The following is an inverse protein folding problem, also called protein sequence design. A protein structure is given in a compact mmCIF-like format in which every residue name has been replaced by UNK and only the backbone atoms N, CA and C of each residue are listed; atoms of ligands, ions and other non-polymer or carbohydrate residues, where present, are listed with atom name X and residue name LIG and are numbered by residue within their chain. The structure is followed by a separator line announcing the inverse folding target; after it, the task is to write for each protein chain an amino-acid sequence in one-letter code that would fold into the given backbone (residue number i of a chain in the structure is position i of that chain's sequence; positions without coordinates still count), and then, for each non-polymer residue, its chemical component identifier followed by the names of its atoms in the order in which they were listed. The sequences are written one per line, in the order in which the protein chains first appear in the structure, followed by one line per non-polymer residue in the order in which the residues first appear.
data_IF_149514703568
#
_entry.id   IF_149514703568
#
_cell.length_a   1.000
_cell.length_b   1.000
_cell.length_c   1.000
_cell.angle_alpha   90.00
_cell.angle_beta   90.00
_cell.angle_gamma   90.00
#
_symmetry.space_group_name_H-M   'P 1'
#
loop_
_entity.id
_entity.type
_entity.pdbx_description
1 polymer ?
#
# COMPACT_ATOMS: atom_id res chain seq x y z
N UNK A 1 5.52 -4.74 18.23
CA UNK A 1 4.52 -3.79 17.46
C UNK A 1 4.95 -4.40 16.12
N UNK A 2 3.47 -4.67 15.19
CA UNK A 2 3.91 -4.87 14.06
C UNK A 2 2.49 -4.56 12.99
N UNK A 3 2.64 -3.96 11.75
CA UNK A 3 1.93 -3.93 10.96
C UNK A 3 1.56 -4.57 10.01
N UNK A 4 0.15 -5.12 9.83
CA UNK A 4 -0.19 -5.95 8.66
C UNK A 4 -0.28 -5.16 7.27
N UNK A 5 -0.08 -5.86 6.55
CA UNK A 5 0.20 -4.96 5.13
C UNK A 5 -0.99 -6.13 4.08
N UNK A 6 -1.34 -5.85 3.43
CA UNK A 6 -2.31 -6.58 2.29
C UNK A 6 -2.02 -5.68 1.05
N UNK A 7 -1.39 -6.99 0.00
CA UNK A 7 -0.57 -6.20 -1.24
C UNK A 7 -2.02 -6.68 -2.46
N UNK A 8 -2.48 -6.51 -3.17
CA UNK A 8 -3.39 -6.40 -4.15
C UNK A 8 -2.38 -6.28 -5.48
N UNK A 9 -2.38 -6.92 -6.55
CA UNK A 9 -1.00 -7.10 -7.92
C UNK A 9 -2.03 -6.98 -8.98
N UNK A 10 -2.21 -5.86 -9.83
CA UNK A 10 -3.31 -5.96 -10.67
C UNK A 10 -4.67 -6.07 -10.74
N UNK A 11 -5.34 -6.61 -11.38
CA UNK A 11 -6.66 -6.95 -11.11
C UNK A 11 -6.96 -8.50 -10.23
N UNK A 12 -5.90 -9.15 -9.62
CA UNK A 12 -6.19 -10.17 -8.55
C UNK A 12 -7.22 -9.78 -7.74
N UNK A 13 -8.23 -10.51 -7.22
CA UNK A 13 -9.31 -10.48 -6.32
C UNK A 13 -9.13 -10.48 -4.67
N UNK A 14 -7.33 -11.07 -4.69
CA UNK A 14 -7.03 -11.90 -3.07
C UNK A 14 -6.14 -10.83 -3.43
N UNK A 15 -5.88 -10.69 -1.99
CA UNK A 15 -4.17 -9.88 -1.35
C UNK A 15 -3.56 -10.86 -0.76
N UNK A 16 -2.32 -10.16 -1.20
CA UNK A 16 -1.21 -11.49 -0.99
C UNK A 16 -1.02 -10.19 0.90
N UNK A 17 -1.05 -11.38 2.22
CA UNK A 17 -1.04 -10.60 2.90
C UNK A 17 0.41 -10.19 3.58
N UNK A 18 1.20 -9.58 4.44
CA UNK A 18 2.42 -9.87 5.13
C UNK A 18 2.36 -8.76 5.70
N UNK A 19 3.23 -8.73 6.68
CA UNK A 19 3.98 -7.88 8.07
C UNK A 19 5.19 -7.36 8.13
N UNK A 20 5.06 -6.12 8.49
CA UNK A 20 6.26 -5.07 8.71
C UNK A 20 6.28 -4.73 10.40
N UNK A 21 7.65 -4.79 10.61
CA UNK A 21 7.80 -4.07 11.94
C UNK A 21 7.19 -2.88 12.29
N UNK A 22 7.41 -2.69 13.23
CA UNK A 22 6.83 -0.86 13.48
C UNK A 22 5.55 -0.59 13.15
N UNK A 23 5.23 0.85 13.07
CA UNK A 23 4.01 1.40 12.69
C UNK A 23 3.95 2.41 11.98
N UNK A 24 4.92 3.20 11.93
CA UNK A 24 5.53 3.99 10.70
C UNK A 24 6.23 3.50 9.84
N UNK A 25 5.27 2.92 9.14
CA UNK A 25 6.13 2.06 7.46
C UNK A 25 6.15 2.78 6.44
N UNK A 26 7.68 3.31 5.99
CA UNK A 26 7.45 4.16 4.77
C UNK A 26 7.30 3.33 3.13
N UNK A 27 7.11 4.31 2.23
CA UNK A 27 7.15 3.22 0.73
C UNK A 27 8.42 2.42 0.43
N UNK A 28 9.43 3.23 1.18
CA UNK A 28 10.77 2.41 0.78
C UNK A 28 10.60 1.14 1.71
N UNK A 29 10.33 0.96 3.00
CA UNK A 29 10.45 -0.57 3.48
C UNK A 29 9.11 -1.21 2.92
N UNK A 30 8.00 -0.36 2.29
CA UNK A 30 6.64 -1.15 1.72
C UNK A 30 7.87 -1.75 0.44
N UNK A 31 8.09 -1.09 -0.53
CA UNK A 31 9.17 -1.83 -1.66
C UNK A 31 9.80 -2.86 -1.54
N UNK A 32 10.42 -3.61 -0.34
CA UNK A 32 11.04 -4.25 0.11
C UNK A 32 10.04 -6.09 0.32
N UNK A 33 8.76 -5.73 0.28
CA UNK A 33 7.91 -6.74 0.06
C UNK A 33 7.69 -7.26 -1.35
N UNK A 34 8.22 -6.11 -1.99
CA UNK A 34 7.89 -6.29 -3.71
C UNK A 34 8.68 -7.34 -4.26
N UNK A 35 8.97 -8.49 -4.34
CA UNK A 35 9.77 -9.32 -4.86
C UNK A 35 9.72 -9.32 -6.65
N UNK A 36 8.84 -8.94 -7.51
CA UNK A 36 9.06 -8.60 -8.68
C UNK A 36 9.57 -7.72 -9.45
N UNK A 37 11.05 -8.49 -9.79
CA UNK A 37 11.26 -6.45 -10.88
C UNK A 37 10.31 -6.28 -12.03
N UNK A 38 10.77 -4.78 -11.77
CA UNK A 38 10.10 -3.99 -13.14
C UNK A 38 9.93 -2.59 -12.50
N UNK A 39 9.01 -1.74 -12.87
CA UNK A 39 8.56 -0.32 -12.62
C UNK A 39 7.00 -0.69 -11.32
N UNK A 40 6.77 -0.11 -11.27
CA UNK A 40 5.51 -0.20 -10.25
C UNK A 40 4.81 1.62 -9.66
N UNK A 41 3.32 1.68 -10.26
CA UNK A 41 2.99 2.45 -9.20
C UNK A 41 1.98 1.79 -8.25
N UNK A 42 2.45 2.53 -6.84
CA UNK A 42 1.30 2.26 -5.48
C UNK A 42 0.60 3.08 -5.13
N UNK A 43 -0.12 2.66 -4.69
CA UNK A 43 -1.62 3.07 -4.43
C UNK A 43 -1.97 2.42 -2.74
N UNK A 44 -2.50 3.22 -2.03
CA UNK A 44 -2.54 2.85 -0.82
C UNK A 44 -4.25 3.67 -0.13
N UNK A 45 -4.96 2.84 0.46
CA UNK A 45 -6.28 2.91 0.53
C UNK A 45 -6.09 3.80 1.89
N UNK A 46 -6.71 4.80 1.70
CA UNK A 46 -7.28 5.72 3.29
C UNK A 46 -8.33 6.51 3.35
N UNK A 47 -8.34 6.51 4.73
CA UNK A 47 -9.90 7.42 4.61
C UNK A 47 -10.58 8.68 3.93
N UNK A 48 -11.30 8.67 3.32
CA UNK A 48 -11.44 10.51 2.74
C UNK A 48 -13.00 10.07 2.63
N UNK A 49 -13.31 11.69 2.89
CA UNK A 49 -14.59 12.42 2.31
C UNK A 49 -14.82 12.93 1.07
N UNK A 50 -13.49 13.04 -0.02
CA UNK A 50 -13.38 13.75 -0.48
C UNK A 50 -14.24 13.67 -2.18
N UNK A 51 -14.81 12.48 -2.12
CA UNK A 51 -15.47 11.57 -3.32
C UNK A 51 -17.11 11.36 -2.85
N UNK A 52 -17.08 11.17 -1.72
CA UNK A 52 -18.30 10.42 -1.23
C UNK A 52 -18.35 8.51 -0.55
N UNK A 53 -17.41 8.25 -1.29
CA UNK A 53 -17.30 6.62 -0.77
C UNK A 53 -16.65 6.16 0.37
N UNK A 54 -15.88 7.64 1.60
CA UNK A 54 -15.76 7.28 3.11
C UNK A 54 -13.54 6.72 2.39
N UNK A 55 -13.35 6.31 1.32
CA UNK A 55 -11.83 6.18 0.86
C UNK A 55 -11.57 6.81 -0.08
N UNK A 56 -10.06 6.29 -0.25
CA UNK A 56 -9.80 6.52 -1.69
C UNK A 56 -8.68 5.89 -1.79
N UNK A 57 -7.74 5.40 -3.07
CA UNK A 57 -6.60 4.78 -2.99
C UNK A 57 -5.81 6.34 -3.91
N UNK A 58 -4.40 6.58 -2.31
CA UNK A 58 -3.90 7.44 -2.52
C UNK A 58 -2.94 6.78 -3.20
N UNK A 59 -2.12 7.91 -4.39
CA UNK A 59 -1.15 7.42 -5.22
C UNK A 59 0.46 7.82 -4.60
N UNK A 60 1.41 6.96 -3.85
CA UNK A 60 3.00 7.42 -3.46
C UNK A 60 3.79 7.26 -4.28
N UNK A 61 4.67 7.98 -4.56
CA UNK A 61 5.74 8.29 -4.91
C UNK A 61 6.97 8.27 -4.64
N UNK A 62 7.22 9.14 -3.36
CA UNK A 62 8.12 9.15 -2.36
C UNK A 62 8.68 8.08 -1.63
N UNK A 63 10.16 7.40 -1.29
CA UNK A 63 10.39 6.01 -0.30
C UNK A 63 10.24 6.48 0.80
N UNK A 64 10.79 8.00 1.21
CA UNK A 64 10.48 8.53 2.86
C UNK A 64 8.62 8.77 3.39
N UNK A 65 7.97 8.93 2.50
CA UNK A 65 6.09 8.86 3.04
C UNK A 65 5.93 7.70 3.64
N UNK A 66 5.32 8.24 4.91
CA UNK A 66 4.62 7.26 5.85
C UNK A 66 3.28 7.16 5.65
N UNK A 67 3.40 5.35 4.70
CA UNK A 67 2.25 5.03 4.56
C UNK A 67 1.09 5.34 5.18
N UNK A 68 -0.26 5.70 4.84
CA UNK A 68 -1.85 5.92 5.18
C UNK A 68 -2.21 4.50 5.56
N UNK A 69 -3.05 4.38 7.09
CA UNK A 69 -3.41 2.94 7.56
C UNK A 69 -4.67 2.92 7.07
N UNK A 70 -5.44 2.07 6.33
CA UNK A 70 -6.90 1.48 6.79
C UNK A 70 -6.78 0.94 7.76
N UNK A 71 -8.11 1.07 9.22
CA UNK A 71 -8.04 0.17 9.74
C UNK A 71 -7.10 -0.60 10.59
N UNK A 72 -6.28 -0.08 10.95
CA UNK A 72 -4.80 -0.03 11.19
C UNK A 72 -4.19 -1.30 10.73
N UNK A 73 -4.19 -1.32 9.23
CA UNK A 73 -3.35 -1.95 8.61
C UNK A 73 -2.60 -1.02 7.47
N UNK A 74 -2.20 -1.61 6.68
CA UNK A 74 -1.59 -0.85 5.23
C UNK A 74 -2.21 -1.68 4.38
N UNK A 75 -3.63 -0.98 2.96
CA UNK A 75 -4.12 -1.80 1.99
C UNK A 75 -3.46 -1.23 0.95
N UNK A 76 -2.70 -2.11 -0.07
CA UNK A 76 -2.46 -1.30 -0.76
C UNK A 76 -2.54 -2.18 -2.43
N UNK A 77 -2.90 -1.09 -3.91
CA UNK A 77 -2.90 -1.81 -4.70
C UNK A 77 -1.49 -1.35 -5.45
N UNK A 78 -0.91 -2.30 -6.16
CA UNK A 78 0.23 -2.46 -7.13
C UNK A 78 -0.30 -2.41 -8.07
N UNK A 79 0.30 -1.66 -9.39
CA UNK A 79 -0.13 -2.00 -10.50
C UNK A 79 1.63 -1.88 -11.36
N UNK A 80 1.86 -2.69 -12.28
CA UNK A 80 2.67 -2.37 -12.92
C UNK A 80 2.87 -1.53 -14.08
N UNK A 81 4.20 -1.34 -14.15
CA UNK A 81 3.64 0.01 -15.28
C UNK A 81 4.83 -1.17 -16.49
N UNK A 82 3.56 -0.96 -17.79
CA UNK A 82 4.21 -1.66 -19.11
C UNK A 82 5.59 -0.72 -20.02
#
# INVERSE_FOLDING_TARGET
NTTVVGIYFGAEPIPYRHTLPGRNITLGQFKTLITKKGTFKYFFKRDSDEFGEGAVFEQISDDSVVLPMWENKIVAKVDKIE
#
